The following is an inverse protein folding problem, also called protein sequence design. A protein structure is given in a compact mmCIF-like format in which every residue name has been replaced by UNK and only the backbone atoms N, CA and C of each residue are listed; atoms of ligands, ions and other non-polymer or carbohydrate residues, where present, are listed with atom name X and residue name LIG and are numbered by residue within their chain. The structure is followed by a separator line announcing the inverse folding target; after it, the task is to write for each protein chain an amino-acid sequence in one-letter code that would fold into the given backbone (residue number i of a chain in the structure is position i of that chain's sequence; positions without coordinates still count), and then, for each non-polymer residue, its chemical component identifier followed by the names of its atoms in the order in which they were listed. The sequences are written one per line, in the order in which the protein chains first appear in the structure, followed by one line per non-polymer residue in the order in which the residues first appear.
data_IF_882323317827
#
_entry.id   IF_882323317827
#
_cell.length_a   1.000
_cell.length_b   1.000
_cell.length_c   1.000
_cell.angle_alpha   90.00
_cell.angle_beta   90.00
_cell.angle_gamma   90.00
#
_symmetry.space_group_name_H-M   'P 1'
#
loop_
_entity.id
_entity.type
_entity.pdbx_description
1 polymer ?
#
# COMPACT_ATOMS: atom_id res chain seq x y z
N UNK A 1 -2.55 17.79 16.17
CA UNK A 1 -1.40 17.13 14.46
C UNK A 1 -2.42 17.87 13.38
N UNK A 2 -1.61 18.59 12.43
CA UNK A 2 -2.09 19.30 11.30
C UNK A 2 -2.18 17.99 10.52
N UNK A 3 -3.48 17.73 9.90
CA UNK A 3 -3.93 16.98 9.00
C UNK A 3 -3.25 17.98 7.58
N UNK A 4 -1.74 17.02 7.27
CA UNK A 4 -1.60 17.28 5.82
C UNK A 4 -1.91 16.30 4.77
N UNK A 5 -2.76 17.12 3.76
CA UNK A 5 -3.39 16.99 2.81
C UNK A 5 -2.52 16.41 1.87
N UNK A 6 -2.63 14.82 1.71
CA UNK A 6 -1.00 14.51 0.70
C UNK A 6 -1.67 13.22 0.50
N UNK A 7 -0.86 13.15 -0.65
CA UNK A 7 -0.98 11.95 -1.39
C UNK A 7 0.88 12.04 -1.85
N UNK A 8 1.13 10.55 -1.12
CA UNK A 8 2.57 10.01 -1.05
C UNK A 8 2.52 8.62 -2.56
N UNK A 9 3.59 8.49 -2.91
CA UNK A 9 4.05 7.81 -3.81
C UNK A 9 5.05 7.10 -4.21
N UNK A 10 5.57 6.02 -4.42
CA UNK A 10 6.82 5.21 -4.80
C UNK A 10 6.34 3.86 -5.69
N UNK A 11 8.02 3.91 -6.12
CA UNK A 11 7.91 2.70 -7.13
C UNK A 11 9.32 2.25 -7.06
N UNK A 12 9.45 1.02 -7.00
CA UNK A 12 10.68 -0.26 -6.39
C UNK A 12 10.53 -0.94 -7.38
N UNK A 13 11.75 -0.96 -8.22
CA UNK A 13 12.45 -2.20 -9.09
C UNK A 13 12.92 -3.41 -8.64
N UNK A 14 12.77 -4.60 -8.35
CA UNK A 14 13.05 -5.71 -8.10
C UNK A 14 13.74 -6.47 -9.09
N UNK A 15 15.08 -7.38 -8.91
CA UNK A 15 15.79 -7.96 -9.70
C UNK A 15 14.80 -9.15 -10.58
N UNK A 16 13.66 -9.47 -10.31
CA UNK A 16 12.44 -10.45 -10.93
C UNK A 16 11.31 -10.04 -10.05
N UNK A 17 10.70 -10.90 -10.62
CA UNK A 17 9.24 -10.80 -10.08
C UNK A 17 8.94 -11.82 -9.11
N UNK A 18 9.67 -12.55 -8.56
CA UNK A 18 9.38 -13.42 -7.77
C UNK A 18 10.21 -12.27 -6.31
N UNK A 19 11.50 -11.55 -6.65
CA UNK A 19 11.71 -11.04 -5.24
C UNK A 19 10.65 -9.75 -5.24
N UNK A 20 10.37 -9.04 -6.60
CA UNK A 20 8.99 -8.04 -5.94
C UNK A 20 7.91 -8.43 -5.44
N UNK A 21 7.40 -9.40 -5.53
CA UNK A 21 6.19 -10.86 -4.73
C UNK A 21 6.94 -11.24 -3.28
N UNK A 22 7.87 -11.46 -3.08
CA UNK A 22 8.22 -11.45 -1.93
C UNK A 22 8.71 -10.67 -0.83
N UNK A 23 8.77 -9.41 -1.74
CA UNK A 23 8.79 -8.21 -0.53
C UNK A 23 7.78 -7.31 -0.30
N UNK A 24 6.32 -7.77 -1.30
CA UNK A 24 4.57 -7.52 -0.77
C UNK A 24 4.34 -8.52 0.26
N UNK A 25 5.10 -9.87 0.45
CA UNK A 25 4.30 -11.10 1.38
C UNK A 25 5.07 -10.71 2.11
N UNK A 26 6.64 -10.15 2.55
CA UNK A 26 7.24 -9.60 4.05
C UNK A 26 6.76 -8.85 4.01
N UNK A 27 6.11 -7.66 3.87
CA UNK A 27 5.80 -6.48 4.02
C UNK A 27 3.93 -6.96 4.64
N UNK A 28 3.16 -7.33 4.26
CA UNK A 28 1.74 -8.12 4.56
C UNK A 28 2.70 -8.91 6.42
N UNK A 29 3.34 -9.89 6.06
CA UNK A 29 3.59 -10.50 7.41
C UNK A 29 3.99 -9.80 8.15
N UNK A 30 4.52 -8.53 8.20
CA UNK A 30 5.13 -7.16 9.39
C UNK A 30 4.40 -6.78 9.64
N UNK A 31 3.13 -6.25 8.92
CA UNK A 31 2.24 -5.57 9.17
C UNK A 31 1.61 -6.30 10.04
N UNK A 32 0.88 -7.43 9.80
CA UNK A 32 0.33 -8.56 10.75
C UNK A 32 0.88 -8.34 12.35
N UNK A 33 2.20 -9.08 12.07
CA UNK A 33 2.80 -8.72 13.27
C UNK A 33 2.75 -7.61 14.01
N UNK A 34 2.89 -6.78 13.34
CA UNK A 34 2.79 -4.88 13.97
C UNK A 34 1.21 -5.07 14.68
N UNK A 35 -0.01 -5.50 14.13
CA UNK A 35 -1.46 -5.52 14.80
C UNK A 35 -1.32 -6.31 15.76
N UNK A 36 -0.94 -7.44 16.03
CA UNK A 36 -0.54 -8.38 16.64
C UNK A 36 0.00 -8.03 18.03
N UNK A 37 0.39 -7.03 18.28
CA UNK A 37 1.18 -6.45 19.31
C UNK A 37 -0.07 -5.11 19.94
N UNK A 38 -0.96 -5.02 19.67
CA UNK A 38 -2.24 -4.39 20.12
C UNK A 38 -1.70 -3.14 20.32
N UNK A 39 -0.65 -2.63 20.02
CA UNK A 39 -0.42 -1.01 20.73
C UNK A 39 -1.73 -0.11 19.61
N UNK A 40 -1.88 0.54 20.31
CA UNK A 40 -2.81 1.73 19.95
C UNK A 40 -2.38 2.60 18.45
N UNK A 41 -1.05 2.02 18.37
CA UNK A 41 -0.72 3.38 16.95
C UNK A 41 -0.66 2.51 16.17
N UNK A 42 -0.92 1.39 16.14
CA UNK A 42 -1.04 0.28 15.15
C UNK A 42 -2.20 -0.37 14.59
N UNK A 43 -3.23 0.32 15.35
CA UNK A 43 -4.89 0.16 14.73
C UNK A 43 -5.43 0.63 13.60
N UNK A 44 -5.13 -0.15 12.20
CA UNK A 44 -5.48 -0.15 11.05
C UNK A 44 -5.76 -1.64 10.67
N UNK A 45 -6.54 -1.51 9.28
CA UNK A 45 -6.79 -2.57 8.88
C UNK A 45 -6.38 -2.68 7.35
N UNK A 46 -5.67 -4.43 6.93
CA UNK A 46 -5.22 -4.69 6.38
C UNK A 46 -5.63 -6.05 5.77
N UNK A 47 -6.16 -5.88 4.59
CA UNK A 47 -6.54 -6.57 3.66
C UNK A 47 -6.00 -6.72 1.83
N UNK A 48 -6.41 -7.76 1.50
CA UNK A 48 -5.83 -8.55 0.10
C UNK A 48 -7.17 -8.45 -1.26
N UNK A 49 -7.44 -6.82 -1.70
CA UNK A 49 -8.19 -7.24 -2.75
C UNK A 49 -8.08 -8.77 -3.95
N UNK A 50 -6.73 -8.83 -3.65
CA UNK A 50 -6.39 -9.99 -5.32
C UNK A 50 -4.62 -9.81 -4.64
N UNK A 51 -4.30 -11.14 -5.00
CA UNK A 51 -3.13 -11.92 -5.04
C UNK A 51 -2.07 -11.08 -5.46
N UNK A 52 -1.86 -10.11 -5.78
CA UNK A 52 -1.30 -8.74 -6.19
C UNK A 52 -1.03 -7.24 -5.56
N UNK A 53 -2.34 -7.30 -4.55
CA UNK A 53 -2.35 -6.29 -3.86
C UNK A 53 -2.70 -6.42 -2.18
N UNK A 54 -1.88 -5.56 -2.10
CA UNK A 54 -1.83 -5.02 -0.39
C UNK A 54 -2.52 -4.32 0.01
N UNK A 55 -3.54 -3.66 0.75
CA UNK A 55 -4.50 -2.39 0.99
C UNK A 55 -4.20 -2.22 2.98
N UNK A 56 -3.53 -1.64 3.02
CA UNK A 56 -3.84 -0.33 4.21
C UNK A 56 -4.85 0.84 4.57
N UNK A 57 -6.20 0.29 5.52
CA UNK A 57 -6.55 1.00 5.69
C UNK A 57 -7.52 1.52 7.18
N UNK A 58 -7.51 3.15 7.44
CA UNK A 58 -8.23 3.77 8.59
C UNK A 58 -8.88 4.69 8.10
N UNK A 59 -9.51 6.02 8.89
CA UNK A 59 -10.10 6.96 9.38
C UNK A 59 -9.18 7.41 8.72
N UNK A 60 -9.44 8.70 7.35
CA UNK A 60 -8.87 9.48 6.99
C UNK A 60 -7.81 9.07 6.23
N UNK A 61 -7.62 7.79 6.02
CA UNK A 61 -5.91 7.24 5.53
C UNK A 61 -6.29 5.82 4.79
N UNK A 62 -5.86 5.84 3.53
CA UNK A 62 -5.27 4.41 2.53
C UNK A 62 -4.27 4.36 2.27
N UNK A 63 -3.67 3.18 1.98
CA UNK A 63 -2.31 3.16 1.66
C UNK A 63 -2.91 2.00 0.85
N UNK A 64 -2.52 1.69 -0.29
CA UNK A 64 -1.85 0.58 -1.26
C UNK A 64 -0.80 0.13 -1.99
N UNK A 65 -0.52 -1.10 -1.99
CA UNK A 65 0.48 -1.76 -2.04
C UNK A 65 0.34 -2.73 -3.61
N UNK A 66 0.91 -2.39 -4.70
CA UNK A 66 0.29 -3.79 -6.01
C UNK A 66 1.97 -4.03 -6.27
N UNK A 67 1.98 -5.23 -6.86
CA UNK A 67 2.86 -5.89 -7.47
C UNK A 67 2.75 -5.98 -8.70
N UNK A 68 3.34 -5.49 -9.79
CA UNK A 68 3.16 -6.26 -11.54
C UNK A 68 5.02 -6.37 -11.77
N UNK A 69 5.04 -7.56 -12.67
CA UNK A 69 6.39 -8.17 -12.49
C UNK A 69 7.11 -7.88 -11.76
N UNK A 70 8.15 -7.47 -12.18
CA UNK A 70 9.51 -7.10 -11.03
C UNK A 70 9.30 -5.47 -10.17
N UNK A 71 8.24 -5.33 -10.10
CA UNK A 71 8.22 -3.90 -9.64
C UNK A 71 6.90 -3.62 -8.36
N UNK A 72 7.15 -3.55 -7.33
CA UNK A 72 6.77 -3.12 -6.41
C UNK A 72 5.69 -1.66 -6.48
N UNK A 73 4.76 -1.29 -6.46
CA UNK A 73 4.35 0.32 -6.43
C UNK A 73 3.26 0.51 -4.87
N UNK A 74 3.70 1.48 -4.45
CA UNK A 74 3.31 2.42 -3.20
C UNK A 74 2.35 3.60 -3.63
N UNK A 75 1.09 3.62 -3.18
CA UNK A 75 0.17 4.68 -3.12
C UNK A 75 -0.22 4.83 -1.46
N UNK A 76 -0.10 6.19 -1.01
CA UNK A 76 -0.81 6.29 0.17
C UNK A 76 -1.59 8.06 0.64
N UNK A 77 -2.37 7.72 0.50
CA UNK A 77 -3.64 9.14 0.83
C UNK A 77 -4.03 9.56 2.26
N UNK A 78 -3.66 10.37 2.70
CA UNK A 78 -4.06 11.12 4.09
C UNK A 78 -4.74 12.29 4.04
N UNK A 79 -6.06 12.16 4.98
CA UNK A 79 -6.74 13.83 4.80
C UNK A 79 -7.65 14.40 3.87
N UNK A 80 -7.40 13.44 2.49
CA UNK A 80 -8.15 13.62 1.48
C UNK A 80 -9.08 12.81 1.51
N UNK A 81 -10.67 13.48 1.36
CA UNK A 81 -11.39 11.92 0.99
C UNK A 81 -12.09 12.47 -0.48
N UNK A 82 -12.52 11.21 -1.21
CA UNK A 82 -12.35 9.79 -0.60
C UNK A 82 -11.01 8.97 -1.11
N UNK A 83 -10.48 8.79 0.54
CA UNK A 83 -8.71 8.52 0.55
C UNK A 83 -8.51 7.29 0.10
N UNK A 84 -9.74 6.01 -0.20
CA UNK A 84 -8.88 4.86 -1.22
C UNK A 84 -9.75 5.10 -2.30
N UNK A 85 -10.61 6.16 -2.84
CA UNK A 85 -10.60 6.05 -4.65
C UNK A 85 -9.35 7.17 -4.98
N UNK A 86 -8.90 7.88 -4.12
CA UNK A 86 -7.73 8.63 -4.97
C UNK A 86 -6.60 7.63 -5.00
N UNK A 87 -6.69 6.83 -3.69
CA UNK A 87 -5.02 5.79 -3.71
C UNK A 87 -5.29 5.42 -4.83
N UNK A 88 -6.48 4.12 -5.37
CA UNK A 88 -6.61 3.26 -6.10
C UNK A 88 -6.18 3.99 -7.59
N UNK A 89 -7.12 5.18 -8.02
CA UNK A 89 -6.87 6.31 -8.79
C UNK A 89 -5.55 6.14 -9.05
N UNK A 90 -4.43 6.70 -8.07
CA UNK A 90 -3.25 6.69 -8.73
C UNK A 90 -2.52 5.46 -9.13
N UNK A 91 -2.51 4.72 -8.02
CA UNK A 91 -1.89 3.20 -8.05
C UNK A 91 -2.28 2.99 -9.73
N UNK A 92 -3.33 2.54 -10.36
CA UNK A 92 -3.66 2.35 -11.23
C UNK A 92 -2.88 2.88 -12.32
N UNK A 93 -2.85 4.14 -12.45
CA UNK A 93 -2.19 4.52 -13.28
C UNK A 93 -0.83 4.95 -13.49
N UNK A 94 -0.02 4.71 -12.24
CA UNK A 94 1.38 3.75 -12.07
C UNK A 94 1.35 2.67 -12.78
N UNK A 95 0.70 1.90 -12.22
CA UNK A 95 0.25 0.39 -12.77
C UNK A 95 0.26 0.34 -14.27
N UNK A 96 -0.49 0.82 -14.83
CA UNK A 96 -0.64 1.33 -16.60
C UNK A 96 0.85 1.63 -17.01
N UNK A 97 1.54 2.01 -16.57
CA UNK A 97 2.84 2.41 -17.22
C UNK A 97 3.96 1.19 -16.82
N UNK A 98 4.05 0.56 -15.84
CA UNK A 98 4.85 -0.62 -15.76
C UNK A 98 4.51 -1.83 -17.05
N UNK A 99 5.67 -2.04 -17.21
CA UNK A 99 6.02 -2.88 -18.64
C UNK A 99 5.84 -4.31 -18.32
#
# INVERSE_FOLDING_TARGET
MALVDSVSQAVAIYPDANAARAALEQLEASLNACMALHDPKYTFNVDKPDPATLRITDQGWSHLYRVKNAVLMSVGVLGIEPAERIANTVLDAICDRVK
#
